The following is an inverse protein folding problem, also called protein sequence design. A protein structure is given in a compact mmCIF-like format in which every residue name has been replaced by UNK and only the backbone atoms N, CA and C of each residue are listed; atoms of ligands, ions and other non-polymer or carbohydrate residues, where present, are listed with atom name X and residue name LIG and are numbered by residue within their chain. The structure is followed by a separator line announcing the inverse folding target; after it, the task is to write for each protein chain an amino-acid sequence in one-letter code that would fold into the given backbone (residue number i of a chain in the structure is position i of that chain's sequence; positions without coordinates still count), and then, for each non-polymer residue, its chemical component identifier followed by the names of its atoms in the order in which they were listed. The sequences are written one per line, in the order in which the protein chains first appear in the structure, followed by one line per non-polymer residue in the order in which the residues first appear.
data_IF_443526349933
#
_entry.id   IF_443526349933
#
_cell.length_a   1.000
_cell.length_b   1.000
_cell.length_c   1.000
_cell.angle_alpha   90.00
_cell.angle_beta   90.00
_cell.angle_gamma   90.00
#
_symmetry.space_group_name_H-M   'P 1'
#
loop_
_entity.id
_entity.type
_entity.pdbx_description
1 polymer ?
#
# COMPACT_ATOMS: atom_id res chain seq x y z
N UNK A 1 12.75 24.59 -49.73
CA UNK A 1 13.49 24.10 -48.58
C UNK A 1 13.22 23.05 -48.04
N UNK A 2 14.30 21.87 -48.77
CA UNK A 2 14.20 20.47 -48.65
C UNK A 2 15.27 20.70 -47.46
N UNK A 3 14.82 20.25 -45.95
CA UNK A 3 15.54 19.66 -44.80
C UNK A 3 15.64 18.94 -44.89
N UNK A 4 17.04 18.26 -45.46
CA UNK A 4 17.49 17.14 -44.69
C UNK A 4 17.34 16.48 -43.17
N UNK A 5 16.64 15.59 -42.97
CA UNK A 5 16.67 14.73 -41.67
C UNK A 5 17.61 13.56 -42.35
N UNK A 6 19.09 14.23 -41.93
CA UNK A 6 20.17 12.69 -41.74
C UNK A 6 19.74 12.58 -40.56
N UNK A 7 19.08 11.15 -40.38
CA UNK A 7 19.06 10.01 -39.52
C UNK A 7 20.92 9.91 -39.17
N UNK A 8 21.18 10.25 -37.93
CA UNK A 8 22.66 9.59 -37.85
C UNK A 8 22.70 8.17 -37.81
N UNK A 9 23.35 7.66 -38.27
CA UNK A 9 24.11 6.18 -37.58
C UNK A 9 23.60 5.85 -36.35
N UNK A 10 24.07 6.69 -35.76
CA UNK A 10 24.82 6.13 -34.02
C UNK A 10 23.19 6.35 -33.41
N UNK A 11 22.12 7.27 -33.84
CA UNK A 11 20.96 6.53 -33.36
C UNK A 11 20.42 5.30 -33.71
N UNK A 12 20.74 4.59 -34.44
CA UNK A 12 20.54 3.19 -34.94
C UNK A 12 21.32 2.09 -34.05
N UNK A 13 22.19 2.30 -33.81
CA UNK A 13 22.94 1.83 -32.92
C UNK A 13 22.24 2.12 -31.53
N UNK A 14 22.18 2.91 -30.57
CA UNK A 14 21.64 3.61 -29.97
C UNK A 14 20.48 2.70 -29.43
N UNK A 15 19.55 2.43 -30.48
CA UNK A 15 18.34 1.82 -30.97
C UNK A 15 18.29 0.36 -30.32
N UNK A 16 19.72 -0.01 -31.43
CA UNK A 16 20.05 -1.77 -31.55
C UNK A 16 20.13 -2.19 -29.80
N UNK A 17 21.40 -1.28 -29.23
CA UNK A 17 21.93 -1.61 -27.80
C UNK A 17 20.27 -1.36 -26.87
N UNK A 18 20.10 -0.42 -27.20
CA UNK A 18 18.56 -1.05 -26.15
C UNK A 18 17.94 -2.19 -26.19
N UNK A 19 17.69 -2.40 -27.20
CA UNK A 19 16.59 -3.65 -27.66
C UNK A 19 17.44 -4.91 -27.51
N UNK A 20 18.80 -4.74 -27.95
CA UNK A 20 20.15 -5.91 -27.55
C UNK A 20 20.09 -6.13 -25.58
N UNK A 21 19.65 -4.97 -24.98
CA UNK A 21 19.97 -5.25 -23.37
C UNK A 21 18.17 -5.79 -23.04
N UNK A 22 17.61 -5.78 -23.52
CA UNK A 22 15.92 -5.73 -23.10
C UNK A 22 15.91 -7.87 -23.59
N UNK A 23 16.62 -7.78 -22.80
CA UNK A 23 16.74 -10.07 -23.33
C UNK A 23 15.15 -10.37 -22.44
N UNK A 24 14.59 -10.49 -23.47
CA UNK A 24 13.05 -11.26 -23.21
C UNK A 24 12.97 -12.52 -22.32
N UNK A 25 12.50 -12.32 -21.54
CA UNK A 25 12.27 -13.90 -19.97
C UNK A 25 12.14 -15.05 -21.75
N UNK A 26 12.96 -15.99 -21.48
CA UNK A 26 12.82 -17.33 -21.95
C UNK A 26 11.35 -18.26 -21.32
N UNK A 27 12.20 -18.46 -20.06
CA UNK A 27 11.47 -19.33 -19.39
C UNK A 27 11.07 -18.67 -17.69
N UNK A 28 10.50 -19.45 -16.92
CA UNK A 28 10.22 -18.81 -15.74
C UNK A 28 9.67 -20.16 -15.04
N UNK A 29 10.10 -20.84 -13.97
CA UNK A 29 9.69 -21.80 -13.00
C UNK A 29 9.89 -21.40 -11.69
N UNK A 30 8.47 -21.42 -10.96
CA UNK A 30 8.90 -21.02 -9.54
C UNK A 30 8.29 -22.02 -8.62
N UNK A 31 8.43 -22.43 -7.25
CA UNK A 31 7.94 -23.12 -6.44
C UNK A 31 8.29 -22.68 -5.40
N UNK A 32 6.68 -22.32 -4.27
CA UNK A 32 6.51 -22.37 -3.10
C UNK A 32 5.62 -23.78 -2.32
N UNK A 33 6.76 -23.53 -0.59
CA UNK A 33 6.12 -24.82 0.02
C UNK A 33 6.54 -23.71 1.40
N UNK A 34 4.56 -23.78 1.99
CA UNK A 34 4.98 -23.56 3.16
C UNK A 34 4.28 -24.54 4.09
N UNK A 35 4.58 -24.77 5.20
CA UNK A 35 4.24 -25.68 6.31
C UNK A 35 4.15 -24.80 7.63
N UNK A 36 3.29 -24.56 8.60
CA UNK A 36 2.88 -24.60 9.91
C UNK A 36 2.86 -25.50 10.76
N UNK A 37 3.93 -25.01 11.57
CA UNK A 37 4.29 -25.96 12.87
C UNK A 37 3.18 -26.44 13.86
N UNK A 38 3.14 -27.17 14.82
CA UNK A 38 2.40 -27.25 15.73
C UNK A 38 2.57 -26.58 16.26
N UNK A 39 1.43 -26.42 17.48
CA UNK A 39 1.31 -26.02 18.74
C UNK A 39 1.44 -24.24 18.97
N UNK A 40 1.78 -23.75 17.49
CA UNK A 40 1.55 -22.02 17.32
C UNK A 40 3.25 -21.85 17.45
N UNK A 41 4.14 -22.64 17.02
CA UNK A 41 5.52 -22.73 16.39
C UNK A 41 5.91 -21.91 15.47
N UNK A 42 4.83 -21.44 14.54
CA UNK A 42 4.97 -20.75 13.39
C UNK A 42 4.73 -21.25 11.83
N UNK A 43 5.52 -20.72 11.45
CA UNK A 43 5.75 -21.63 9.81
C UNK A 43 6.96 -20.89 9.17
N UNK A 44 7.21 -22.34 8.66
CA UNK A 44 8.40 -22.28 7.65
C UNK A 44 8.16 -22.39 6.12
N UNK A 45 8.83 -21.63 5.25
CA UNK A 45 8.34 -21.35 3.67
C UNK A 45 9.41 -21.51 3.19
N UNK A 46 9.93 -22.17 1.99
CA UNK A 46 10.98 -22.40 1.35
C UNK A 46 10.25 -21.64 -0.08
N UNK A 47 11.01 -20.80 -0.76
CA UNK A 47 10.64 -19.94 -2.52
C UNK A 47 11.51 -20.71 -3.17
N UNK A 48 11.53 -21.02 -4.27
CA UNK A 48 12.59 -20.71 -5.18
C UNK A 48 12.25 -20.27 -6.97
N UNK A 49 12.64 -19.37 -7.67
CA UNK A 49 12.33 -19.34 -8.35
C UNK A 49 13.74 -18.80 -9.56
N UNK A 50 13.45 -20.22 -10.58
CA UNK A 50 14.45 -20.26 -11.93
C UNK A 50 14.02 -19.79 -13.15
N UNK A 51 14.85 -18.54 -14.14
CA UNK A 51 14.27 -17.99 -15.10
C UNK A 51 16.00 -17.87 -15.70
N UNK A 52 15.34 -17.88 -17.16
CA UNK A 52 16.38 -18.16 -18.47
C UNK A 52 16.00 -16.91 -19.24
N UNK A 53 16.58 -16.67 -19.63
CA UNK A 53 16.48 -15.29 -20.84
C UNK A 53 17.19 -15.40 -22.56
N UNK A 54 16.47 -15.09 -22.98
CA UNK A 54 16.80 -15.23 -24.70
C UNK A 54 18.46 -14.51 -24.81
N UNK A 55 19.05 -14.85 -25.50
CA UNK A 55 20.72 -13.85 -26.14
C UNK A 55 21.65 -14.00 -25.06
N UNK A 56 21.38 -14.56 -23.51
CA UNK A 56 21.72 -14.83 -22.74
C UNK A 56 22.42 -16.13 -22.50
N UNK A 57 23.78 -16.91 -21.83
CA UNK A 57 24.42 -17.60 -21.54
C UNK A 57 23.93 -18.18 -20.00
N UNK A 58 23.18 -18.94 -19.51
CA UNK A 58 23.02 -18.53 -18.27
C UNK A 58 21.83 -18.75 -17.44
N UNK A 59 21.71 -18.80 -16.03
CA UNK A 59 19.89 -18.52 -15.66
C UNK A 59 20.48 -17.96 -14.41
N UNK A 60 19.53 -17.27 -14.19
CA UNK A 60 19.17 -16.80 -12.05
C UNK A 60 18.10 -17.47 -11.89
N UNK A 61 19.02 -17.98 -10.67
CA UNK A 61 18.20 -18.05 -9.92
C UNK A 61 18.02 -18.01 -7.74
N UNK A 62 17.32 -18.25 -7.75
CA UNK A 62 16.84 -17.20 -6.47
C UNK A 62 16.26 -18.30 -5.61
N UNK A 63 16.86 -18.44 -4.25
CA UNK A 63 16.27 -19.53 -2.93
C UNK A 63 16.01 -18.76 -1.49
N UNK A 64 14.83 -18.46 -0.97
CA UNK A 64 14.62 -18.29 -0.15
C UNK A 64 13.85 -19.27 1.07
N UNK A 65 14.61 -19.44 1.97
CA UNK A 65 14.10 -20.35 3.44
C UNK A 65 13.48 -18.93 4.29
N UNK A 66 12.28 -19.05 5.01
CA UNK A 66 11.47 -18.15 5.50
C UNK A 66 11.05 -18.88 6.67
N UNK A 67 10.91 -18.28 8.19
CA UNK A 67 10.68 -18.43 9.29
C UNK A 67 9.86 -17.12 9.84
N UNK A 68 8.86 -17.66 9.96
CA UNK A 68 7.86 -16.74 10.60
C UNK A 68 7.03 -16.77 11.99
N UNK A 69 6.68 -16.27 12.80
CA UNK A 69 6.17 -16.73 14.18
C UNK A 69 5.47 -15.18 14.84
N UNK A 70 4.60 -15.47 15.57
CA UNK A 70 4.00 -14.54 16.57
C UNK A 70 3.84 -14.81 17.78
N UNK A 71 4.81 -13.53 18.43
CA UNK A 71 4.60 -14.01 20.09
C UNK A 71 3.97 -12.76 20.36
N UNK A 72 2.97 -12.99 21.18
CA UNK A 72 1.72 -12.61 21.44
C UNK A 72 1.32 -11.71 20.38
N UNK A 73 1.46 -10.08 20.53
CA UNK A 73 1.10 -9.15 18.96
C UNK A 73 2.57 -8.70 18.53
N UNK A 74 3.71 -9.66 19.14
CA UNK A 74 4.79 -9.21 18.06
C UNK A 74 4.96 -10.18 17.14
N UNK A 75 5.01 -9.81 15.73
CA UNK A 75 5.21 -10.63 14.73
C UNK A 75 6.64 -10.41 13.92
N UNK A 76 7.02 -11.43 14.39
CA UNK A 76 8.33 -11.53 13.23
C UNK A 76 9.17 -12.74 12.04
N UNK A 77 10.12 -12.56 11.07
CA UNK A 77 10.28 -12.89 10.67
C UNK A 77 11.84 -13.19 9.88
N UNK A 78 12.22 -14.42 9.90
CA UNK A 78 13.64 -14.42 9.85
C UNK A 78 14.02 -15.15 8.12
N UNK A 79 14.28 -14.14 7.49
CA UNK A 79 14.77 -15.18 5.97
C UNK A 79 16.19 -15.43 5.58
N UNK A 80 16.65 -16.05 4.90
CA UNK A 80 17.67 -16.06 4.32
C UNK A 80 17.33 -16.35 2.98
N UNK A 81 18.35 -15.83 2.05
CA UNK A 81 18.14 -15.99 1.16
C UNK A 81 19.61 -16.25 0.05
N UNK A 82 19.81 -16.76 -0.58
CA UNK A 82 20.54 -16.66 -2.14
C UNK A 82 20.12 -16.80 -2.92
N UNK A 83 21.04 -15.84 -3.94
CA UNK A 83 20.61 -15.77 -5.59
C UNK A 83 22.01 -15.96 -5.87
N UNK A 84 21.52 -16.40 -7.94
CA UNK A 84 22.96 -16.78 -8.50
C UNK A 84 22.37 -16.43 -9.65
N UNK A 85 23.18 -15.11 -10.10
CA UNK A 85 22.85 -14.25 -11.60
C UNK A 85 23.27 -14.63 -12.66
N UNK A 86 23.06 -14.72 -14.02
CA UNK A 86 23.47 -15.29 -15.38
C UNK A 86 25.09 -15.50 -14.97
N UNK A 87 25.54 -14.66 -14.62
CA UNK A 87 27.24 -15.29 -14.75
C UNK A 87 27.28 -15.71 -13.64
N UNK A 88 26.97 -16.41 -12.83
CA UNK A 88 27.04 -17.50 -11.33
C UNK A 88 27.47 -16.46 -10.34
N UNK A 89 27.22 -15.28 -10.23
CA UNK A 89 27.36 -14.45 -8.94
C UNK A 89 26.77 -14.97 -7.69
N UNK A 90 27.25 -15.15 -6.82
CA UNK A 90 26.62 -15.54 -5.97
C UNK A 90 26.20 -14.34 -4.99
N UNK A 91 25.02 -14.15 -4.19
CA UNK A 91 24.50 -13.07 -3.47
C UNK A 91 23.71 -13.81 -2.39
N UNK A 92 24.41 -13.67 -0.95
CA UNK A 92 23.67 -14.16 -0.11
C UNK A 92 22.96 -13.01 1.10
N UNK A 93 21.65 -12.90 1.29
CA UNK A 93 21.09 -12.11 2.50
C UNK A 93 20.51 -12.87 3.33
N UNK A 94 20.79 -12.14 4.52
CA UNK A 94 20.18 -12.78 5.98
C UNK A 94 18.60 -11.13 6.03
N UNK A 95 17.66 -11.47 6.49
CA UNK A 95 17.04 -10.21 6.64
C UNK A 95 16.06 -10.57 8.12
N UNK A 96 16.39 -9.63 9.14
CA UNK A 96 15.14 -9.91 10.09
C UNK A 96 14.54 -8.90 10.20
N UNK A 97 12.96 -9.44 10.04
CA UNK A 97 12.22 -8.37 9.95
C UNK A 97 11.48 -8.65 11.59
N UNK A 98 10.79 -7.36 11.69
CA UNK A 98 9.77 -7.31 13.38
C UNK A 98 8.49 -6.32 12.86
N UNK A 99 7.72 -6.47 13.35
CA UNK A 99 6.03 -5.47 13.13
C UNK A 99 5.71 -6.23 14.59
N UNK A 100 5.20 -4.70 15.47
CA UNK A 100 4.68 -4.64 16.65
C UNK A 100 3.50 -3.33 16.61
N UNK A 101 2.55 -3.82 16.56
CA UNK A 101 0.99 -3.18 16.83
C UNK A 101 0.87 -2.48 18.45
N UNK A 102 1.01 -1.64 17.96
CA UNK A 102 0.30 -0.33 19.29
C UNK A 102 -0.84 -0.04 19.44
N UNK A 103 -1.76 -0.49 20.40
CA UNK A 103 -3.00 0.10 20.26
C UNK A 103 -3.48 1.28 21.64
N UNK A 104 -3.62 1.75 21.11
CA UNK A 104 -4.15 3.37 22.27
C UNK A 104 -5.33 3.43 22.12
N UNK A 105 -6.07 3.93 23.13
CA UNK A 105 -7.75 4.25 23.21
C UNK A 105 -8.35 3.06 24.15
N UNK A 106 -9.63 3.43 24.11
CA UNK A 106 -10.64 2.18 24.79
C UNK A 106 -11.49 2.39 23.66
N UNK A 107 -12.50 1.25 23.78
CA UNK A 107 -13.80 1.08 22.89
C UNK A 107 -14.34 1.63 22.84
N UNK A 108 -14.74 2.48 24.47
CA UNK A 108 -15.80 3.03 24.86
C UNK A 108 -15.82 4.60 25.15
N UNK A 109 -14.76 5.56 25.38
CA UNK A 109 -14.53 6.95 25.36
C UNK A 109 -13.61 7.47 24.22
N UNK A 110 -12.45 6.38 23.68
CA UNK A 110 -11.61 7.01 22.86
C UNK A 110 -11.41 5.76 21.50
N UNK A 111 -11.77 6.56 20.18
CA UNK A 111 -11.25 5.32 19.31
C UNK A 111 -9.90 4.52 18.93
N UNK A 112 -10.21 3.42 19.34
CA UNK A 112 -9.18 2.51 19.16
C UNK A 112 -7.95 3.02 18.20
N UNK A 113 -6.84 3.42 18.18
CA UNK A 113 -5.55 3.46 17.46
C UNK A 113 -4.69 2.71 17.47
N UNK A 114 -4.64 2.15 15.77
CA UNK A 114 -3.90 1.23 15.58
C UNK A 114 -2.49 1.83 14.92
N UNK A 115 -1.43 1.52 15.68
CA UNK A 115 0.46 2.43 15.47
C UNK A 115 0.73 0.92 15.15
N UNK A 116 1.60 0.92 13.88
CA UNK A 116 2.12 -0.06 13.65
C UNK A 116 3.92 0.46 13.73
N UNK A 117 4.71 -0.43 14.55
CA UNK A 117 6.06 0.04 14.24
C UNK A 117 6.84 -1.01 12.97
N UNK A 118 7.61 -1.01 12.01
CA UNK A 118 8.49 -2.08 11.43
C UNK A 118 10.03 -1.82 11.40
N UNK A 119 10.75 -2.61 11.88
CA UNK A 119 12.11 -2.69 11.55
C UNK A 119 12.51 -4.06 10.61
N UNK A 120 13.19 -3.74 9.51
CA UNK A 120 13.30 -4.86 8.56
C UNK A 120 15.18 -4.22 8.58
N UNK A 121 15.74 -5.60 9.12
CA UNK A 121 17.56 -5.55 8.97
C UNK A 121 18.18 -6.57 8.08
N UNK A 122 18.86 -6.17 7.08
CA UNK A 122 19.52 -7.06 6.27
C UNK A 122 21.00 -6.96 6.17
N UNK A 123 21.70 -8.40 6.18
CA UNK A 123 22.64 -8.66 6.07
C UNK A 123 23.02 -9.14 4.73
N UNK A 124 24.48 -8.63 4.22
CA UNK A 124 24.47 -9.96 3.07
C UNK A 124 26.05 -10.12 3.17
N UNK A 125 27.47 -10.83 2.30
CA UNK A 125 27.94 -11.79 2.35
C UNK A 125 29.57 -10.38 3.80
N UNK A 126 28.83 -9.04 2.95
CA UNK A 126 30.23 -8.02 3.78
C UNK A 126 29.94 -7.54 5.11
N UNK A 127 28.56 -8.27 5.49
CA UNK A 127 27.85 -7.72 6.99
C UNK A 127 26.51 -7.41 7.17
N UNK A 128 26.14 -6.04 7.62
CA UNK A 128 25.43 -5.24 7.38
C UNK A 128 25.17 -4.47 6.38
N UNK A 129 23.92 -4.95 5.64
CA UNK A 129 23.59 -4.03 4.79
C UNK A 129 22.91 -3.04 4.44
N UNK A 130 21.52 -2.84 5.61
CA UNK A 130 20.99 -2.09 5.71
C UNK A 130 19.33 -2.06 6.79
N UNK A 131 19.26 -1.24 7.23
CA UNK A 131 18.13 -0.94 8.25
C UNK A 131 16.86 -0.06 7.64
N UNK A 132 15.54 -0.84 7.95
CA UNK A 132 14.66 0.02 7.55
C UNK A 132 13.19 0.31 8.59
N UNK A 133 13.68 1.11 9.25
CA UNK A 133 12.83 1.35 10.49
C UNK A 133 11.21 1.95 9.58
N UNK A 134 9.83 1.62 10.39
CA UNK A 134 8.67 2.35 10.16
C UNK A 134 7.85 2.33 10.84
N UNK A 135 7.14 3.47 11.08
CA UNK A 135 6.14 3.83 11.81
C UNK A 135 4.90 4.12 10.77
N UNK A 136 3.47 3.68 11.18
CA UNK A 136 2.63 3.92 10.37
C UNK A 136 1.35 3.68 11.51
N UNK A 137 0.05 4.65 10.96
CA UNK A 137 -1.10 4.31 11.81
C UNK A 137 -2.17 5.34 11.23
N UNK A 138 -3.19 5.00 11.69
CA UNK A 138 -4.59 5.97 11.46
C UNK A 138 -5.22 6.44 12.62
N UNK A 139 -5.57 8.02 11.97
CA UNK A 139 -6.13 8.93 13.34
C UNK A 139 -7.59 9.42 12.73
N UNK A 140 -7.97 9.74 13.65
CA UNK A 140 -9.30 10.94 13.46
C UNK A 140 -10.70 10.21 13.34
N UNK A 141 -11.53 10.64 13.64
CA UNK A 141 -12.97 10.16 14.30
C UNK A 141 -13.41 9.41 13.53
N UNK A 142 -12.81 9.70 11.85
CA UNK A 142 -13.40 8.63 10.85
C UNK A 142 -12.34 7.98 10.59
N UNK A 143 -11.54 7.77 11.11
CA UNK A 143 -9.63 7.01 10.74
C UNK A 143 -9.71 7.90 9.18
N UNK A 144 -9.36 9.01 9.00
CA UNK A 144 -9.53 8.93 7.70
C UNK A 144 -7.83 10.04 7.29
N UNK A 145 -7.37 9.92 8.54
CA UNK A 145 -5.68 10.44 8.20
C UNK A 145 -5.40 8.88 8.72
N UNK A 146 -4.47 8.34 7.17
CA UNK A 146 -3.29 7.75 7.16
C UNK A 146 -1.80 8.06 7.20
N UNK A 147 -0.96 8.03 8.26
CA UNK A 147 -0.05 8.45 8.10
C UNK A 147 1.41 7.08 8.24
N UNK A 148 2.83 7.32 8.12
CA UNK A 148 3.71 6.53 7.91
C UNK A 148 4.92 8.09 7.71
N UNK A 149 5.69 7.65 8.59
CA UNK A 149 7.58 8.07 8.85
C UNK A 149 8.14 6.61 8.68
N UNK A 150 9.04 7.00 8.03
CA UNK A 150 10.07 5.69 7.73
C UNK A 150 11.63 6.34 8.09
N UNK A 151 12.21 5.82 8.44
CA UNK A 151 14.26 5.84 8.30
C UNK A 151 14.49 4.83 7.73
N UNK A 152 15.58 5.13 6.66
CA UNK A 152 16.03 3.76 5.91
C UNK A 152 17.95 4.13 5.71
N UNK A 153 18.63 3.55 6.45
CA UNK A 153 20.14 3.20 6.26
C UNK A 153 20.54 2.34 5.54
N UNK A 154 21.40 2.70 4.90
CA UNK A 154 22.40 1.42 3.76
C UNK A 154 23.69 1.95 3.83
N UNK A 155 24.66 0.76 4.30
CA UNK A 155 25.87 0.78 4.50
C UNK A 155 26.49 1.33 3.47
N UNK A 156 26.42 0.66 1.77
CA UNK A 156 26.58 0.82 1.02
C UNK A 156 27.04 2.46 0.37
N UNK A 157 27.39 3.05 0.45
CA UNK A 157 27.59 4.40 0.14
C UNK A 157 27.01 5.35 1.60
N UNK A 158 26.92 4.73 2.53
CA UNK A 158 26.78 5.40 4.03
C UNK A 158 25.51 6.38 4.26
N UNK A 159 24.62 5.77 3.01
CA UNK A 159 23.15 6.84 2.75
C UNK A 159 22.37 6.84 4.01
N UNK A 160 21.41 7.56 4.07
CA UNK A 160 20.36 7.47 5.17
C UNK A 160 19.60 8.61 4.28
N UNK A 161 18.20 7.84 4.47
CA UNK A 161 16.91 8.01 3.86
C UNK A 161 15.76 8.80 5.52
N UNK A 162 15.35 9.63 5.20
CA UNK A 162 14.24 10.06 5.76
C UNK A 162 12.53 10.32 5.20
N UNK A 163 11.63 9.34 5.13
CA UNK A 163 10.65 9.27 4.65
C UNK A 163 9.60 10.67 5.46
N UNK A 164 8.20 10.61 5.09
CA UNK A 164 7.09 10.80 5.87
C UNK A 164 6.00 11.01 4.73
N UNK A 165 4.78 10.55 4.97
CA UNK A 165 3.75 10.20 4.01
C UNK A 165 2.52 10.36 4.86
N UNK A 166 1.78 11.72 4.50
CA UNK A 166 0.36 11.59 4.74
C UNK A 166 -0.76 11.74 3.93
N UNK A 167 -1.81 10.22 4.03
CA UNK A 167 -2.97 10.61 3.13
C UNK A 167 -4.23 11.19 3.99
N UNK A 168 -4.99 11.64 3.54
CA UNK A 168 -6.70 12.73 4.07
C UNK A 168 -7.77 11.80 3.23
N UNK A 169 -8.64 10.97 3.61
CA UNK A 169 -9.64 10.26 3.17
C UNK A 169 -10.57 11.32 3.11
N UNK A 170 -10.88 12.19 2.47
CA UNK A 170 -12.55 13.07 3.00
C UNK A 170 -13.30 12.56 2.11
N UNK A 171 -14.30 13.12 2.45
CA UNK A 171 -15.66 12.51 1.66
C UNK A 171 -16.10 12.74 0.47
N UNK A 172 -15.23 13.63 -0.17
CA UNK A 172 -15.43 14.42 -1.39
C UNK A 172 -13.92 14.30 -2.18
N UNK A 173 -12.88 13.95 -1.56
CA UNK A 173 -11.61 13.91 -2.10
C UNK A 173 -10.97 13.22 -1.33
N UNK A 174 -9.76 12.46 -1.69
CA UNK A 174 -8.17 11.91 -1.64
C UNK A 174 -7.12 12.85 -1.79
N UNK A 175 -6.52 13.21 -0.43
CA UNK A 175 -5.30 13.90 -0.75
C UNK A 175 -3.96 13.50 -0.20
N UNK A 176 -3.16 13.34 -0.63
CA UNK A 176 -1.93 12.78 -0.30
C UNK A 176 -0.68 14.06 -0.43
N UNK A 177 0.42 13.75 0.91
CA UNK A 177 1.31 14.71 0.81
C UNK A 177 2.83 13.24 1.16
N UNK A 178 3.73 13.55 0.57
CA UNK A 178 4.61 13.22 0.67
C UNK A 178 5.94 13.98 1.19
N UNK A 179 6.82 13.19 1.92
CA UNK A 179 8.40 14.31 1.89
C UNK A 179 9.51 13.23 1.66
N UNK A 180 10.07 13.06 1.31
CA UNK A 180 11.76 12.43 1.08
C UNK A 180 12.73 13.36 1.57
N UNK A 181 13.80 12.74 2.32
CA UNK A 181 15.22 13.43 2.24
C UNK A 181 16.31 12.49 2.38
N UNK A 182 17.77 12.45 1.71
CA UNK A 182 18.64 12.23 2.09
C UNK A 182 19.74 13.10 1.90
N UNK A 183 20.49 12.34 2.14
CA UNK A 183 22.12 13.22 2.19
C UNK A 183 22.52 13.96 0.53
N UNK A 184 21.67 13.30 -0.28
CA UNK A 184 22.11 13.75 -2.07
C UNK A 184 20.89 14.37 -2.56
N UNK A 185 19.33 14.22 -1.73
CA UNK A 185 18.85 14.99 -2.43
C UNK A 185 17.28 14.89 -1.43
N UNK A 186 16.51 16.06 -1.64
CA UNK A 186 15.26 15.99 -0.97
C UNK A 186 14.16 16.44 -1.77
N UNK A 187 12.98 15.50 -1.33
CA UNK A 187 11.73 15.57 -2.43
C UNK A 187 10.32 15.92 -1.53
N UNK A 188 9.74 16.67 -2.41
CA UNK A 188 8.34 17.22 -1.49
C UNK A 188 7.67 16.35 -2.74
N UNK A 189 6.48 15.11 -2.33
CA UNK A 189 5.06 15.58 -3.36
C UNK A 189 3.74 16.12 -2.63
N UNK A 190 2.96 16.85 -3.63
CA UNK A 190 1.34 16.46 -2.91
C UNK A 190 0.39 16.35 -4.45
N UNK A 191 -0.82 15.86 -4.15
CA UNK A 191 -1.87 15.40 -5.16
C UNK A 191 -2.76 15.47 -4.60
N UNK A 192 -3.91 15.39 -5.38
CA UNK A 192 -5.41 15.59 -4.87
C UNK A 192 -6.06 14.43 -6.13
N UNK A 193 -6.43 14.17 -5.42
CA UNK A 193 -7.82 13.11 -6.37
C UNK A 193 -9.26 12.94 -6.20
N UNK A 194 -10.15 12.31 -6.73
CA UNK A 194 -11.64 12.68 -6.55
C UNK A 194 -11.90 12.45 -7.32
N UNK A 195 -13.89 12.96 -7.87
CA UNK A 195 -15.17 12.50 -8.29
C UNK A 195 -15.87 13.64 -8.84
N UNK A 196 -16.45 14.11 -10.49
CA UNK A 196 -17.86 15.03 -9.86
C UNK A 196 -18.61 14.10 -10.85
N UNK A 197 -19.39 13.16 -10.26
CA UNK A 197 -20.93 13.04 -10.92
C UNK A 197 -22.23 13.78 -10.80
N UNK A 198 -22.41 14.36 -12.40
CA UNK A 198 -23.82 14.51 -12.18
C UNK A 198 -25.09 14.11 -12.73
N UNK A 199 -25.93 14.39 -11.99
CA UNK A 199 -27.40 13.73 -12.21
C UNK A 199 -28.45 13.92 -11.94
N UNK A 200 -29.75 13.81 -12.08
CA UNK A 200 -31.00 14.16 -11.96
C UNK A 200 -31.10 15.24 -11.04
N UNK A 201 -30.40 14.89 -9.90
CA UNK A 201 -30.61 15.27 -8.31
C UNK A 201 -29.33 16.29 -7.98
N UNK A 202 -28.84 16.78 -9.00
CA UNK A 202 -28.11 17.51 -9.28
C UNK A 202 -26.01 17.13 -9.36
N UNK A 203 -24.92 18.02 -8.91
CA UNK A 203 -23.82 17.61 -8.87
C UNK A 203 -23.31 17.14 -7.26
N UNK A 204 -22.53 15.98 -7.41
CA UNK A 204 -21.45 16.09 -6.52
C UNK A 204 -20.54 15.32 -6.59
N UNK A 205 -19.43 15.31 -5.43
CA UNK A 205 -18.12 15.21 -5.28
C UNK A 205 -18.01 13.78 -4.57
N UNK A 206 -17.06 13.17 -5.30
CA UNK A 206 -16.56 12.04 -4.88
C UNK A 206 -15.04 11.39 -4.23
N UNK A 207 -15.15 11.23 -2.83
CA UNK A 207 -13.66 10.76 -2.53
C UNK A 207 -12.83 10.23 -4.20
N UNK A 208 -13.78 9.00 -4.38
CA UNK A 208 -13.27 8.21 -5.74
C UNK A 208 -14.25 7.78 -6.65
N UNK A 209 -13.70 7.38 -7.76
CA UNK A 209 -14.80 7.41 -8.73
C UNK A 209 -14.13 6.23 -9.63
N UNK A 210 -14.99 5.35 -9.97
CA UNK A 210 -14.51 3.85 -10.51
C UNK A 210 -15.55 3.96 -11.77
N UNK A 211 -15.12 2.95 -12.92
CA UNK A 211 -15.75 2.88 -14.04
C UNK A 211 -17.26 2.56 -13.56
N UNK A 212 -17.77 1.85 -12.69
CA UNK A 212 -18.64 1.48 -11.96
C UNK A 212 -19.13 1.75 -10.51
N UNK A 213 -20.03 3.21 -10.20
CA UNK A 213 -20.55 3.20 -9.35
C UNK A 213 -22.13 3.92 -8.82
N UNK A 214 -22.29 3.81 -7.84
CA UNK A 214 -23.46 4.15 -7.82
C UNK A 214 -24.18 5.53 -7.02
N UNK A 215 -24.94 6.26 -7.35
CA UNK A 215 -25.75 7.56 -6.12
C UNK A 215 -26.65 7.03 -5.77
N UNK A 216 -26.27 6.87 -3.79
CA UNK A 216 -27.45 6.88 -3.55
C UNK A 216 -27.97 8.06 -2.42
N UNK A 217 -29.45 8.63 -2.76
CA UNK A 217 -29.96 9.39 -2.24
C UNK A 217 -30.88 9.07 -0.97
N UNK A 218 -30.51 9.85 0.13
CA UNK A 218 -31.60 9.29 1.31
C UNK A 218 -31.80 10.52 1.72
N UNK A 219 -32.78 11.28 1.61
CA UNK A 219 -33.04 12.82 1.89
C UNK A 219 -32.58 12.88 3.68
N UNK A 220 -32.66 13.92 4.14
CA UNK A 220 -32.21 14.24 5.72
C UNK A 220 -31.42 13.10 6.16
N UNK A 221 -30.59 12.59 5.99
CA UNK A 221 -29.57 11.52 6.89
C UNK A 221 -28.40 12.03 6.06
N UNK A 222 -28.09 13.10 6.96
CA UNK A 222 -26.31 13.63 6.86
C UNK A 222 -25.62 12.84 7.78
N UNK A 223 -24.29 12.43 7.14
CA UNK A 223 -23.45 11.94 8.21
C UNK A 223 -23.17 10.57 7.93
N UNK A 224 -24.28 10.00 7.42
CA UNK A 224 -24.36 8.09 7.53
C UNK A 224 -23.56 7.60 7.03
N UNK A 225 -23.22 6.85 7.56
CA UNK A 225 -21.78 5.53 6.91
C UNK A 225 -22.33 5.07 5.60
N UNK A 226 -21.56 4.95 4.45
CA UNK A 226 -22.15 3.74 3.26
C UNK A 226 -21.14 1.99 3.76
N UNK A 227 -21.72 1.44 3.50
CA UNK A 227 -20.72 0.03 4.20
C UNK A 227 -19.89 0.10 5.34
N UNK A 228 -20.21 0.55 6.20
CA UNK A 228 -19.17 0.89 7.76
C UNK A 228 -17.85 1.20 7.10
N UNK A 229 -17.88 2.03 6.21
CA UNK A 229 -16.76 2.94 5.47
C UNK A 229 -17.03 4.16 6.32
N UNK A 230 -16.22 4.24 7.66
CA UNK A 230 -16.30 5.83 8.26
C UNK A 230 -16.16 7.55 7.71
N UNK A 231 -15.14 7.01 6.51
CA UNK A 231 -15.15 8.44 5.58
C UNK A 231 -16.05 8.67 4.56
N UNK A 232 -16.40 7.82 4.02
CA UNK A 232 -17.51 7.93 3.26
C UNK A 232 -19.01 7.93 3.72
N UNK A 233 -19.24 9.34 3.45
CA UNK A 233 -20.29 9.54 4.55
C UNK A 233 -21.51 10.22 3.52
N UNK A 234 -22.68 10.51 3.65
CA UNK A 234 -23.94 11.30 3.13
C UNK A 234 -23.17 12.72 3.48
N UNK A 235 -23.65 13.48 2.18
CA UNK A 235 -23.70 15.05 2.27
C UNK A 235 -24.55 15.89 2.97
N UNK A 236 -24.73 16.85 2.99
CA UNK A 236 -25.87 17.70 3.69
C UNK A 236 -27.17 17.58 3.47
N UNK A 237 -27.21 17.45 2.21
CA UNK A 237 -28.63 16.46 1.02
C UNK A 237 -28.75 15.34 1.03
N UNK A 238 -28.09 14.38 2.22
CA UNK A 238 -28.23 13.04 2.29
C UNK A 238 -27.84 12.02 0.89
N UNK A 239 -27.01 12.79 -0.21
CA UNK A 239 -26.54 12.34 -0.77
C UNK A 239 -25.11 11.43 -0.99
N UNK A 240 -24.84 10.11 -1.18
CA UNK A 240 -23.51 10.05 -1.50
C UNK A 240 -22.90 9.46 -2.89
N UNK A 241 -22.04 9.47 -3.59
CA UNK A 241 -21.82 8.42 -4.65
C UNK A 241 -20.70 7.35 -3.65
N UNK A 242 -21.13 6.01 -3.98
CA UNK A 242 -20.24 4.98 -4.11
C UNK A 242 -19.33 4.22 -5.24
N UNK A 243 -18.20 3.98 -5.25
CA UNK A 243 -17.53 3.71 -6.23
C UNK A 243 -17.60 1.81 -5.92
N UNK A 244 -17.06 0.91 -6.80
CA UNK A 244 -16.28 -0.37 -6.64
C UNK A 244 -17.67 -1.54 -6.69
N UNK A 245 -18.50 -0.83 -7.75
CA UNK A 245 -19.77 -1.82 -8.06
C UNK A 245 -19.25 -2.67 -8.45
N UNK A 246 -20.24 -3.40 -8.31
CA UNK A 246 -19.45 -5.53 -9.83
C UNK A 246 -20.50 -4.70 -10.00
N UNK A 247 -19.61 -4.92 -11.63
CA UNK A 247 -20.87 -4.83 -12.77
C UNK A 247 -21.39 -6.38 -13.39
N UNK A 248 -22.59 -6.11 -13.69
CA UNK A 248 -23.74 -6.92 -13.88
C UNK A 248 -24.29 -7.56 -13.10
N UNK A 249 -24.22 -7.82 -11.69
CA UNK A 249 -24.50 -8.25 -10.83
C UNK A 249 -25.42 -7.19 -9.90
N UNK A 250 -26.52 -7.82 -8.48
CA UNK A 250 -26.70 -7.38 -7.82
C UNK A 250 -25.83 -7.37 -6.83
N UNK A 251 -26.07 -5.56 -6.25
CA UNK A 251 -25.10 -4.79 -5.03
C UNK A 251 -25.89 -4.32 -3.83
N UNK A 252 -25.53 -5.09 -3.15
CA UNK A 252 -26.47 -3.88 -1.49
C UNK A 252 -25.56 -2.96 -1.14
N UNK A 253 -26.20 -1.75 -1.01
CA UNK A 253 -25.41 -0.94 -0.30
C UNK A 253 -26.24 -0.15 0.92
N UNK A 254 -25.58 -0.28 2.50
CA UNK A 254 -26.21 -0.20 3.70
C UNK A 254 -25.44 0.97 3.92
N UNK A 255 -26.56 2.02 4.54
CA UNK A 255 -26.50 3.18 5.43
C UNK A 255 -26.30 2.64 7.04
N UNK A 256 -25.39 2.94 7.24
CA UNK A 256 -25.18 3.25 8.85
C UNK A 256 -25.59 4.71 9.71
N UNK A 257 -27.08 4.31 9.80
CA UNK A 257 -27.70 5.84 10.90
C UNK A 257 -27.48 5.48 12.40
N UNK A 258 -26.65 4.64 12.48
CA UNK A 258 -26.15 4.64 14.45
C UNK A 258 -25.49 5.40 15.03
N UNK A 259 -25.15 6.37 14.43
CA UNK A 259 -24.49 7.84 14.97
C UNK A 259 -25.50 8.86 14.88
N UNK A 260 -26.53 8.72 14.09
CA UNK A 260 -26.99 9.60 14.43
C UNK A 260 -27.99 9.21 16.17
N UNK A 261 -27.11 10.88 16.57
CA UNK A 261 -27.74 10.70 18.34
C UNK A 261 -29.46 11.34 17.74
N UNK A 262 -30.19 10.31 18.23
CA UNK A 262 -31.58 10.87 18.24
C UNK A 262 -31.96 11.19 19.95
N UNK A 263 -31.87 12.27 19.54
CA UNK A 263 -32.39 13.83 20.56
C UNK A 263 -33.64 12.77 21.39
N UNK A 264 -33.17 12.28 22.63
CA UNK A 264 -34.52 11.47 23.46
C UNK A 264 -36.25 12.23 23.19
N UNK A 265 -36.43 11.27 23.17
CA UNK A 265 -38.32 11.46 22.81
C UNK A 265 -38.70 11.92 24.13
N UNK A 266 -38.79 13.59 23.70
CA UNK A 266 -39.54 14.70 24.51
C UNK A 266 -40.31 13.58 25.62
N UNK A 267 -40.43 13.49 26.54
CA UNK A 267 -41.45 12.80 27.85
C UNK A 267 -42.79 13.78 27.75
N UNK A 268 -43.71 13.07 27.15
CA UNK A 268 -45.19 13.97 27.57
C UNK A 268 -45.39 14.07 28.79
N UNK A 269 -45.30 15.01 29.08
CA UNK A 269 -46.06 15.09 30.79
C UNK A 269 -47.38 14.61 30.56
N UNK A 270 -47.90 13.93 31.69
CA UNK A 270 -49.01 13.39 31.51
C UNK A 270 -49.41 14.53 32.27
N UNK A 271 -50.63 15.58 31.78
CA UNK A 271 -51.31 16.72 32.86
C UNK A 271 -52.80 15.51 33.52
#
# INVERSE_FOLDING_TARGET
NKDNYRRDENDIYDIADYYQNDFGRKNSFSANMSQSLPEGWGSVSLSTLWRDYWGRSGSSKDYQLSYSNNLRRISYTLAASQAYDENHHEEKRFNIFISIPFDWGDDFTTPRRQIYMSNSTTFDDQGFASNNTGLSGTVGNRDQFNYGVNLSHQHQGNETTAGANLTWNAPVATVNGSYSQSSTYRQAGASVSGGIVAWSGGVNLANRLSETFAVMNAPGIKDAYVNGQKYRTTNRNGVVVYDGMTPYRENHLMLDVSLIHISEPTRLRRI
#
